data_IF_639384146863
#
_entry.id   IF_639384146863
#
_cell.length_a   1.000
_cell.length_b   1.000
_cell.length_c   1.000
_cell.angle_alpha   90.00
_cell.angle_beta   90.00
_cell.angle_gamma   90.00
#
_symmetry.space_group_name_H-M   'P 1'
#
loop_
_entity.id
_entity.type
_entity.pdbx_description
1 polymer ?
#
# COMPACT_ATOMS: atom_id res chain seq x y z
N UNK A 1 -6.22 -16.76 -24.70
CA UNK A 1 -7.21 -17.12 -24.21
C UNK A 1 -6.18 -16.97 -22.73
N UNK A 2 -7.21 -16.07 -21.50
CA UNK A 2 -7.24 -16.02 -20.06
C UNK A 2 -8.22 -17.03 -19.49
N UNK A 3 -7.17 -17.92 -18.50
CA UNK A 3 -7.90 -18.51 -17.73
C UNK A 3 -8.07 -18.34 -16.37
N UNK A 4 -9.05 -17.55 -15.71
CA UNK A 4 -9.10 -17.38 -13.89
C UNK A 4 -8.73 -18.75 -13.27
N UNK A 5 -7.66 -18.42 -11.94
CA UNK A 5 -7.43 -19.52 -11.32
C UNK A 5 -8.74 -19.78 -10.19
N UNK A 6 -9.95 -20.62 -9.98
CA UNK A 6 -10.77 -20.43 -8.62
C UNK A 6 -10.29 -20.68 -7.60
N UNK A 7 -11.19 -20.49 -6.82
CA UNK A 7 -10.94 -20.64 -4.65
C UNK A 7 -9.64 -19.86 -4.66
N UNK A 8 -9.51 -18.63 -5.14
CA UNK A 8 -8.33 -17.36 -4.52
C UNK A 8 -8.77 -16.98 -3.30
N UNK A 9 -7.85 -16.47 -1.67
CA UNK A 9 -8.28 -15.41 -1.52
C UNK A 9 -8.95 -14.84 -1.44
N UNK A 10 -9.62 -13.62 -0.49
CA UNK A 10 -10.53 -12.54 -0.96
C UNK A 10 -9.15 -11.23 -1.23
N UNK A 11 -9.83 -10.61 -2.62
CA UNK A 11 -8.66 -9.02 -2.95
C UNK A 11 -7.82 -9.87 -3.85
N UNK A 12 -7.86 -11.27 -3.98
CA UNK A 12 -6.42 -11.90 -5.36
C UNK A 12 -7.54 -12.05 -6.23
N UNK A 13 -6.81 -11.81 -7.61
CA UNK A 13 -7.07 -12.24 -8.64
C UNK A 13 -5.79 -12.76 -9.55
N UNK A 14 -6.10 -14.00 -9.70
CA UNK A 14 -5.27 -15.20 -10.15
C UNK A 14 -5.44 -15.50 -11.57
N UNK A 15 -4.85 -15.26 -12.73
CA UNK A 15 -4.97 -16.08 -14.13
C UNK A 15 -3.84 -16.02 -14.97
N UNK A 16 -3.87 -17.49 -15.75
CA UNK A 16 -2.74 -17.58 -16.81
C UNK A 16 -3.82 -17.79 -18.43
N UNK A 17 -2.38 -16.64 -18.55
CA UNK A 17 -2.82 -16.48 -19.96
C UNK A 17 -1.86 -16.95 -20.66
N UNK A 18 -2.59 -18.11 -21.99
CA UNK A 18 -2.10 -19.13 -22.18
C UNK A 18 -2.77 -18.94 -24.31
N UNK A 19 -1.39 -19.11 -25.52
CA UNK A 19 -1.55 -18.63 -26.86
C UNK A 19 -1.81 -17.64 -27.09
N UNK A 20 -2.49 -17.13 -28.14
CA UNK A 20 -2.85 -15.46 -28.56
C UNK A 20 -4.18 -14.99 -27.64
N UNK A 21 -3.40 -13.97 -27.02
CA UNK A 21 -4.33 -13.16 -25.80
C UNK A 21 -5.51 -11.75 -26.57
N UNK A 22 -6.88 -11.77 -26.55
CA UNK A 22 -7.77 -11.22 -27.55
C UNK A 22 -8.17 -10.03 -26.31
N UNK A 23 -8.46 -9.01 -27.31
CA UNK A 23 -9.18 -7.88 -26.42
C UNK A 23 -10.78 -8.68 -26.01
N UNK A 24 -11.05 -9.92 -26.24
CA UNK A 24 -12.74 -10.48 -26.22
C UNK A 24 -12.11 -11.10 -24.42
N UNK A 25 -10.76 -11.82 -24.86
CA UNK A 25 -10.67 -12.40 -23.42
C UNK A 25 -10.41 -11.47 -22.27
N UNK A 26 -9.98 -10.02 -22.32
CA UNK A 26 -9.77 -9.10 -21.46
C UNK A 26 -11.50 -8.54 -20.79
N UNK A 27 -12.46 -9.00 -22.00
CA UNK A 27 -13.38 -7.76 -21.63
C UNK A 27 -14.35 -9.38 -21.19
N UNK A 28 -14.30 -10.10 -21.12
CA UNK A 28 -14.88 -11.24 -20.83
C UNK A 28 -14.79 -12.03 -19.84
N UNK A 29 -13.73 -11.90 -19.59
CA UNK A 29 -13.02 -12.43 -18.38
C UNK A 29 -12.11 -11.53 -17.25
N UNK A 30 -11.42 -11.12 -17.66
CA UNK A 30 -10.52 -10.31 -16.89
C UNK A 30 -11.21 -8.91 -16.22
N UNK A 31 -11.91 -8.41 -16.92
CA UNK A 31 -12.41 -7.21 -16.63
C UNK A 31 -13.81 -7.72 -15.33
N UNK A 32 -14.49 -8.61 -15.33
CA UNK A 32 -15.78 -8.59 -14.67
C UNK A 32 -14.99 -9.34 -13.47
N UNK A 33 -13.48 -10.08 -13.37
CA UNK A 33 -12.91 -10.37 -12.41
C UNK A 33 -12.36 -8.96 -11.39
N UNK A 34 -11.67 -8.20 -11.91
CA UNK A 34 -11.58 -7.07 -11.45
C UNK A 34 -12.76 -5.99 -10.41
N UNK A 35 -13.71 -6.00 -11.32
CA UNK A 35 -14.63 -5.61 -10.66
C UNK A 35 -15.01 -6.02 -9.69
N UNK A 36 -15.43 -7.82 -9.67
CA UNK A 36 -16.14 -8.30 -8.52
C UNK A 36 -15.13 -8.18 -7.20
N UNK A 37 -13.62 -8.60 -7.68
CA UNK A 37 -12.54 -7.74 -6.55
C UNK A 37 -12.63 -6.50 -6.07
N UNK A 38 -12.95 -5.83 -6.69
CA UNK A 38 -13.13 -4.18 -6.56
C UNK A 38 -14.06 -3.80 -5.64
N UNK A 39 -15.46 -4.33 -5.91
CA UNK A 39 -16.80 -4.35 -4.95
C UNK A 39 -16.51 -4.83 -3.37
N UNK A 40 -15.23 -5.38 -3.05
CA UNK A 40 -15.17 -6.38 -1.75
C UNK A 40 -14.64 -5.15 -1.19
N UNK A 41 -14.07 -4.03 -1.00
CA UNK A 41 -13.28 -3.19 -0.22
C UNK A 41 -11.99 -3.28 -0.19
N UNK A 42 -10.74 -4.17 0.16
CA UNK A 42 -9.72 -4.32 0.32
C UNK A 42 -8.56 -4.68 0.03
N UNK A 43 -8.94 -3.88 -1.53
CA UNK A 43 -8.15 -3.81 -2.56
C UNK A 43 -7.56 -4.92 -3.19
N UNK A 44 -6.86 -4.53 -4.46
CA UNK A 44 -7.24 -5.64 -5.25
C UNK A 44 -5.26 -5.80 -5.53
N UNK A 45 -5.05 -7.46 -5.56
CA UNK A 45 -3.89 -7.44 -5.68
C UNK A 45 -3.68 -9.07 -7.15
N UNK A 46 -3.53 -8.59 -7.62
CA UNK A 46 -3.60 -9.52 -9.52
C UNK A 46 -2.20 -10.68 -9.38
N UNK A 47 -2.09 -11.48 -9.89
CA UNK A 47 -1.07 -12.40 -10.47
C UNK A 47 -1.71 -12.65 -12.07
N UNK A 48 -0.51 -12.29 -13.04
CA UNK A 48 -0.77 -12.36 -13.89
C UNK A 48 0.23 -13.65 -14.42
N UNK A 49 -0.08 -14.54 -15.30
CA UNK A 49 0.91 -15.75 -15.21
C UNK A 49 0.95 -15.52 -16.86
N UNK A 50 1.91 -15.88 -17.24
CA UNK A 50 2.14 -15.90 -18.61
C UNK A 50 3.42 -16.90 -19.03
N UNK A 51 2.68 -18.01 -19.06
CA UNK A 51 3.43 -19.78 -19.02
C UNK A 51 3.93 -19.92 -20.83
N UNK A 52 4.64 -20.65 -20.74
CA UNK A 52 5.17 -21.06 -21.79
C UNK A 52 4.41 -21.36 -22.86
N UNK A 53 3.43 -21.44 -22.89
CA UNK A 53 2.46 -21.37 -24.18
C UNK A 53 1.29 -20.06 -24.66
N UNK A 54 2.28 -19.05 -23.75
CA UNK A 54 2.09 -17.65 -24.59
C UNK A 54 2.93 -17.40 -25.57
N UNK A 55 1.65 -16.61 -26.37
CA UNK A 55 2.36 -16.42 -28.02
C UNK A 55 2.39 -15.12 -28.16
N UNK A 56 1.77 -14.37 -27.73
CA UNK A 56 1.63 -13.03 -27.57
C UNK A 56 0.40 -12.29 -27.43
N UNK A 57 -0.04 -10.92 -28.03
CA UNK A 57 -0.96 -9.90 -27.84
C UNK A 57 -1.66 -9.76 -29.08
N UNK A 58 -2.45 -10.43 -29.64
CA UNK A 58 -3.62 -9.92 -30.52
C UNK A 58 -4.32 -8.40 -29.95
N UNK A 59 -3.96 -7.56 -29.45
CA UNK A 59 -4.42 -5.98 -29.31
C UNK A 59 -4.93 -5.57 -30.58
N UNK A 60 -5.96 -5.60 -31.70
CA UNK A 60 -6.12 -5.17 -32.68
C UNK A 60 -6.65 -3.81 -32.15
N UNK A 61 -6.48 -2.27 -31.95
CA UNK A 61 -7.13 -1.74 -31.79
C UNK A 61 -7.04 -0.96 -30.48
N UNK A 62 -7.32 -2.14 -29.75
CA UNK A 62 -8.14 -2.04 -28.38
C UNK A 62 -7.36 -1.26 -27.60
N UNK A 63 -6.10 -1.08 -27.45
CA UNK A 63 -4.55 -0.49 -26.66
C UNK A 63 -4.94 0.84 -26.88
N UNK A 64 -5.56 1.71 -28.26
CA UNK A 64 -6.18 2.72 -27.68
C UNK A 64 -7.45 3.14 -26.81
N UNK A 65 -7.95 2.69 -26.35
CA UNK A 65 -9.25 2.67 -25.64
C UNK A 65 -9.21 2.05 -24.49
N UNK A 66 -9.01 0.54 -23.84
CA UNK A 66 -8.33 0.16 -22.81
C UNK A 66 -7.43 0.86 -22.05
N UNK A 67 -7.72 2.30 -21.87
CA UNK A 67 -7.15 2.79 -20.58
C UNK A 67 -8.17 1.95 -19.62
N UNK A 68 -7.75 0.62 -19.31
CA UNK A 68 -8.04 0.06 -18.42
C UNK A 68 -7.29 0.00 -16.68
N UNK A 69 -7.17 0.88 -16.24
CA UNK A 69 -7.89 2.97 -16.29
C UNK A 69 -7.18 3.80 -15.65
N UNK A 70 -6.59 4.57 -16.13
CA UNK A 70 -6.19 5.63 -14.71
C UNK A 70 -7.15 5.65 -13.60
N UNK A 71 -8.55 5.22 -13.77
CA UNK A 71 -9.36 5.35 -12.40
C UNK A 71 -9.20 4.28 -11.78
N UNK A 72 -8.95 3.04 -12.66
CA UNK A 72 -9.18 1.68 -11.51
C UNK A 72 -8.01 1.20 -10.91
N UNK A 73 -6.44 1.90 -11.42
CA UNK A 73 -5.37 1.66 -10.71
C UNK A 73 -5.27 2.34 -9.51
N UNK A 74 -5.92 2.81 -8.81
CA UNK A 74 -6.06 3.47 -7.10
C UNK A 74 -6.32 2.24 -6.72
N UNK A 75 -7.42 1.09 -7.07
CA UNK A 75 -7.49 0.03 -5.77
C UNK A 75 -6.63 -0.74 -6.29
N UNK A 76 -5.73 -1.07 -6.90
CA UNK A 76 -4.66 -2.08 -6.88
C UNK A 76 -3.53 -2.00 -5.66
N UNK A 77 -3.35 -2.79 -4.90
CA UNK A 77 -2.35 -3.03 -4.11
C UNK A 77 -1.50 -3.70 -4.82
N UNK A 78 -1.35 -4.66 -5.84
CA UNK A 78 -0.07 -5.38 -5.86
C UNK A 78 -0.38 -6.13 -7.04
N UNK A 79 0.71 -6.12 -7.80
CA UNK A 79 0.34 -6.82 -9.48
C UNK A 79 2.12 -7.77 -9.08
N UNK A 80 2.05 -9.07 -10.00
CA UNK A 80 2.96 -9.95 -9.71
C UNK A 80 2.79 -10.44 -11.26
N UNK A 81 3.67 -10.14 -11.97
CA UNK A 81 3.90 -10.55 -13.71
C UNK A 81 4.49 -11.70 -13.42
N UNK A 82 4.22 -13.25 -13.68
CA UNK A 82 4.97 -14.49 -13.65
C UNK A 82 5.13 -15.09 -15.37
N UNK A 83 6.57 -14.77 -15.91
CA UNK A 83 6.94 -14.73 -17.49
C UNK A 83 8.55 -15.17 -17.45
N UNK A 84 8.71 -16.33 -18.46
CA UNK A 84 9.99 -16.21 -18.72
C UNK A 84 9.88 -15.74 -20.37
N UNK A 85 8.76 -15.21 -20.87
CA UNK A 85 9.36 -14.31 -22.23
C UNK A 85 9.54 -12.84 -21.62
N UNK A 86 11.34 -12.91 -22.00
CA UNK A 86 12.02 -11.60 -22.15
C UNK A 86 11.45 -10.62 -22.48
N UNK A 87 10.93 -10.44 -23.95
CA UNK A 87 10.10 -9.10 -24.06
C UNK A 87 9.05 -8.46 -23.17
N UNK A 88 8.25 -9.48 -22.74
CA UNK A 88 7.40 -9.31 -21.81
C UNK A 88 8.01 -8.86 -20.76
N UNK A 89 8.91 -9.31 -20.47
CA UNK A 89 9.82 -8.82 -18.75
C UNK A 89 9.96 -7.63 -18.98
N UNK A 90 11.10 -7.21 -20.21
CA UNK A 90 11.77 -5.41 -20.30
C UNK A 90 10.29 -4.69 -20.55
N UNK A 91 9.27 -5.61 -20.74
CA UNK A 91 8.24 -4.20 -20.73
C UNK A 91 7.46 -3.66 -19.80
N UNK A 92 6.96 -4.76 -18.62
CA UNK A 92 6.80 -4.48 -17.45
C UNK A 92 8.04 -4.02 -16.77
N UNK A 93 9.29 -4.56 -16.40
CA UNK A 93 9.90 -3.38 -16.00
C UNK A 93 10.25 -2.49 -16.41
N UNK A 94 9.96 -1.47 -17.80
CA UNK A 94 9.49 -0.59 -18.43
C UNK A 94 8.40 0.30 -18.06
N UNK A 95 7.12 -0.23 -17.65
CA UNK A 95 6.10 0.31 -16.98
C UNK A 95 6.24 0.33 -15.30
N UNK A 96 6.75 -0.03 -14.39
CA UNK A 96 6.61 -0.65 -13.24
C UNK A 96 6.92 0.54 -12.51
N UNK A 97 7.62 1.54 -13.24
CA UNK A 97 8.05 3.39 -12.01
C UNK A 97 6.81 3.91 -12.33
N UNK A 98 6.03 3.67 -13.72
CA UNK A 98 4.79 4.90 -13.76
C UNK A 98 3.76 4.16 -13.10
N UNK A 99 3.01 3.26 -12.67
CA UNK A 99 2.44 2.41 -12.21
C UNK A 99 2.28 2.92 -10.38
N UNK A 100 0.72 2.91 -10.09
CA UNK A 100 0.31 3.32 -8.86
C UNK A 100 0.84 2.37 -7.76
N UNK A 101 1.04 1.61 -7.89
CA UNK A 101 1.27 0.13 -7.13
C UNK A 101 2.64 -0.52 -7.39
N UNK A 102 2.99 -1.55 -6.32
CA UNK A 102 4.01 -2.28 -6.34
C UNK A 102 4.01 -3.52 -7.80
N UNK A 103 4.47 -3.84 -8.55
CA UNK A 103 4.11 -4.34 -9.61
C UNK A 103 6.06 -5.20 -9.63
N UNK A 104 5.95 -6.56 -9.39
CA UNK A 104 7.02 -7.90 -9.83
C UNK A 104 6.85 -7.96 -10.61
N UNK A 105 8.42 -8.50 -11.12
CA UNK A 105 8.38 -9.64 -12.39
C UNK A 105 8.99 -11.04 -11.59
N UNK A 106 8.35 -11.97 -11.85
CA UNK A 106 8.99 -13.66 -11.27
C UNK A 106 9.33 -14.17 -13.02
N UNK A 107 10.18 -15.44 -12.65
CA UNK A 107 10.03 -16.24 -13.57
C UNK A 107 9.25 -17.25 -13.37
N UNK A 108 8.65 -18.34 -14.46
CA UNK A 108 7.84 -19.61 -14.46
C UNK A 108 8.34 -20.27 -12.96
N UNK A 109 9.43 -20.66 -12.63
CA UNK A 109 9.68 -21.28 -11.54
C UNK A 109 9.42 -20.54 -10.25
N UNK A 110 9.30 -19.07 -10.08
CA UNK A 110 9.31 -18.74 -8.50
C UNK A 110 7.37 -18.35 -8.97
N UNK A 111 6.78 -18.81 -9.35
CA UNK A 111 5.13 -18.68 -8.98
C UNK A 111 4.78 -18.75 -7.82
N UNK A 112 5.44 -19.71 -6.88
CA UNK A 112 4.45 -19.30 -5.90
C UNK A 112 5.76 -18.79 -4.63
N UNK A 113 6.77 -18.02 -5.25
CA UNK A 113 7.30 -16.39 -4.65
C UNK A 113 6.14 -16.03 -5.31
N UNK A 114 5.74 -15.96 -6.67
CA UNK A 114 4.63 -14.21 -7.22
C UNK A 114 3.69 -14.74 -5.81
N UNK A 115 3.26 -15.71 -5.55
CA UNK A 115 1.84 -15.88 -5.20
C UNK A 115 2.07 -15.22 -3.18
N UNK A 116 3.49 -15.45 -2.87
CA UNK A 116 3.98 -15.19 -1.57
C UNK A 116 4.03 -13.62 -1.58
N UNK A 117 4.32 -13.20 -2.41
CA UNK A 117 4.46 -11.69 -3.04
C UNK A 117 2.68 -10.97 -2.68
N UNK A 118 2.36 -11.76 -2.95
CA UNK A 118 0.39 -11.06 -2.66
C UNK A 118 -0.18 -11.34 -1.31
N UNK A 119 0.66 -12.14 -1.02
CA UNK A 119 0.41 -12.25 0.51
C UNK A 119 1.34 -11.56 1.48
N UNK A 120 2.38 -11.36 1.66
CA UNK A 120 3.26 -10.81 2.90
C UNK A 120 2.64 -9.27 2.83
N UNK A 121 2.22 -9.08 3.98
CA UNK A 121 2.32 -7.74 4.25
C UNK A 121 3.77 -6.63 4.35
N UNK A 122 3.81 -6.08 3.43
CA UNK A 122 5.05 -5.52 2.87
C UNK A 122 5.11 -4.21 4.13
N UNK A 123 4.71 -4.32 5.19
CA UNK A 123 4.76 -3.00 6.42
C UNK A 123 3.40 -3.09 6.98
N UNK A 124 3.95 -3.36 8.29
CA UNK A 124 2.50 -3.18 9.44
C UNK A 124 2.19 -1.82 10.31
N UNK A 125 1.46 -1.31 10.58
CA UNK A 125 0.91 -0.23 11.64
C UNK A 125 1.01 -0.81 13.14
N UNK A 126 1.79 -0.41 13.84
CA UNK A 126 1.19 -0.88 15.57
C UNK A 126 0.74 0.36 16.30
N UNK A 127 -0.01 0.23 16.96
CA UNK A 127 -0.72 1.22 17.50
C UNK A 127 -0.12 0.49 19.03
N UNK A 128 -0.08 1.43 20.34
CA UNK A 128 0.01 1.17 21.79
C UNK A 128 -0.34 2.00 22.29
N UNK A 129 -1.28 1.96 23.23
CA UNK A 129 -1.67 2.99 23.87
C UNK A 129 -1.40 2.73 25.46
N UNK A 130 -0.90 3.43 26.10
CA UNK A 130 -0.54 3.92 27.12
C UNK A 130 -1.79 4.85 27.68
N UNK A 131 -2.56 4.24 28.64
CA UNK A 131 -3.45 4.59 29.29
C UNK A 131 -2.95 5.82 30.52
N UNK A 132 -1.93 5.74 31.31
CA UNK A 132 -1.05 6.31 32.03
C UNK A 132 -0.86 7.52 32.08
N UNK A 133 -0.18 7.95 30.70
CA UNK A 133 0.62 8.84 29.69
C UNK A 133 -0.42 9.54 29.00
N UNK A 134 -1.66 9.27 28.49
CA UNK A 134 -2.91 9.69 27.46
C UNK A 134 -1.89 9.52 26.09
N UNK A 135 -0.91 8.38 25.82
CA UNK A 135 -0.02 8.22 24.87
C UNK A 135 -0.58 7.27 23.98
N UNK A 136 -0.37 7.66 22.50
CA UNK A 136 -0.47 6.77 21.10
C UNK A 136 0.99 6.56 20.62
N UNK A 137 1.06 5.59 20.60
CA UNK A 137 2.61 5.22 19.89
C UNK A 137 2.38 4.38 18.75
N UNK A 138 2.28 5.19 17.38
CA UNK A 138 2.27 4.51 16.14
C UNK A 138 3.45 4.20 15.93
N UNK A 139 3.68 2.79 15.84
CA UNK A 139 5.10 2.62 15.06
C UNK A 139 4.69 1.62 13.94
N UNK A 140 5.67 1.98 12.75
CA UNK A 140 5.67 1.62 11.44
C UNK A 140 6.75 1.05 11.30
N UNK A 141 6.62 -0.54 10.67
CA UNK A 141 7.47 -1.36 10.49
C UNK A 141 7.40 -1.34 8.58
N UNK A 142 8.69 -1.46 8.43
CA UNK A 142 8.86 -2.14 6.44
C UNK A 142 8.24 -0.71 5.55
N UNK A 143 7.80 -1.50 5.02
CA UNK A 143 7.13 -0.69 3.81
C UNK A 143 5.91 -0.06 3.53
N UNK A 144 5.29 0.73 4.16
CA UNK A 144 3.86 0.50 4.30
C UNK A 144 2.61 1.08 2.76
N UNK A 145 1.50 0.08 3.06
CA UNK A 145 0.78 0.48 1.81
C UNK A 145 -0.73 0.65 2.43
N UNK A 146 -1.32 1.27 1.69
CA UNK A 146 -3.02 1.72 1.95
C UNK A 146 -4.22 0.91 3.05
N UNK A 147 -3.90 -0.82 2.44
CA UNK A 147 -4.07 -1.17 3.53
C UNK A 147 -3.98 -1.48 5.25
N UNK A 148 -2.41 -0.76 5.07
CA UNK A 148 -2.18 -1.88 6.75
C UNK A 148 -2.77 0.12 7.37
N UNK A 149 -3.41 0.67 7.18
CA UNK A 149 -4.16 2.03 7.78
C UNK A 149 -6.12 1.72 8.31
N UNK A 150 -5.86 0.29 7.38
CA UNK A 150 -7.33 -0.25 7.45
C UNK A 150 -7.53 -0.95 8.98
N UNK A 151 -8.79 -0.03 9.58
CA UNK A 151 -9.21 -0.14 11.13
C UNK A 151 -8.42 0.58 11.82
N UNK A 152 -7.08 1.43 11.80
CA UNK A 152 -6.08 2.30 12.50
C UNK A 152 -7.24 3.66 13.22
N UNK A 153 -8.61 4.02 12.40
CA UNK A 153 -9.28 5.18 12.78
C UNK A 153 -9.92 4.36 13.86
N UNK A 154 -10.43 3.43 13.34
CA UNK A 154 -11.61 2.52 14.64
C UNK A 154 -10.77 2.50 16.17
N UNK A 155 -9.56 2.14 15.58
CA UNK A 155 -9.21 1.88 16.96
C UNK A 155 -8.78 2.91 18.13
N UNK A 156 -8.16 3.99 17.47
CA UNK A 156 -7.81 5.48 18.09
C UNK A 156 -9.20 6.10 18.25
N UNK A 157 -10.27 6.17 17.43
CA UNK A 157 -11.35 6.63 17.69
C UNK A 157 -12.20 5.95 19.10
N UNK A 158 -11.72 4.67 18.92
CA UNK A 158 -12.52 3.93 19.98
C UNK A 158 -11.74 4.21 21.47
N UNK A 159 -10.44 4.47 21.83
CA UNK A 159 -9.74 4.68 22.71
C UNK A 159 -9.73 6.34 23.37
N UNK A 160 -9.94 7.00 21.71
CA UNK A 160 -10.30 8.48 22.53
C UNK A 160 -11.55 9.13 22.71
N UNK A 161 -12.74 8.34 22.31
CA UNK A 161 -13.95 8.05 23.31
C UNK A 161 -14.17 8.35 24.39
N UNK A 162 -12.86 8.03 25.65
CA UNK A 162 -13.08 8.41 26.75
C UNK A 162 -11.94 9.56 27.32
N UNK A 163 -11.68 10.35 26.57
CA UNK A 163 -9.88 10.72 26.61
C UNK A 163 -10.02 12.32 26.30
N UNK A 164 -9.73 13.25 26.83
CA UNK A 164 -9.76 14.87 26.34
C UNK A 164 -8.33 15.31 25.75
N UNK A 165 -7.10 14.76 26.02
CA UNK A 165 -5.93 14.49 26.00
C UNK A 165 -5.25 13.19 25.26
N UNK A 166 -4.26 13.66 24.23
CA UNK A 166 -3.64 12.92 23.32
C UNK A 166 -2.23 13.12 23.11
N UNK A 167 -1.19 12.57 23.46
CA UNK A 167 0.14 12.68 22.63
C UNK A 167 0.32 11.75 21.98
N UNK A 168 1.67 11.80 20.72
CA UNK A 168 1.65 10.92 19.85
C UNK A 168 3.13 10.54 19.87
N UNK A 169 3.60 9.66 19.90
CA UNK A 169 4.74 8.93 19.31
C UNK A 169 4.47 8.53 18.15
N UNK A 170 5.31 8.73 17.55
CA UNK A 170 6.00 7.82 15.49
C UNK A 170 7.14 7.29 15.79
N UNK A 171 6.90 5.96 16.06
CA UNK A 171 8.18 5.22 15.65
C UNK A 171 8.46 4.60 14.30
N UNK A 172 9.66 5.29 13.97
CA UNK A 172 9.90 5.03 12.19
C UNK A 172 11.10 4.34 12.39
N UNK A 173 11.94 3.75 13.52
CA UNK A 173 13.17 3.31 13.88
C UNK A 173 13.63 1.92 12.19
N UNK A 174 11.98 1.04 12.45
CA UNK A 174 11.88 0.13 11.45
C UNK A 174 11.19 0.43 9.97
N UNK A 175 11.19 1.75 9.59
CA UNK A 175 10.22 2.37 8.94
C UNK A 175 11.20 2.17 7.27
N UNK A 176 10.72 1.54 6.66
CA UNK A 176 11.65 1.32 5.25
C UNK A 176 10.53 2.47 4.09
N UNK A 177 9.77 3.40 4.62
CA UNK A 177 9.36 4.07 3.50
C UNK A 177 7.46 3.87 2.85
N UNK A 178 7.66 4.61 1.86
CA UNK A 178 5.90 4.04 1.84
C UNK A 178 6.27 3.37 0.43
N UNK A 179 5.29 2.45 -0.48
CA UNK A 179 5.12 2.09 -1.28
C UNK A 179 4.00 3.10 -2.18
N UNK A 180 4.27 3.02 -3.69
CA UNK A 180 2.92 3.71 -4.72
C UNK A 180 2.82 5.00 -4.09
N UNK A 181 3.97 6.24 -3.70
CA UNK A 181 3.84 7.91 -3.15
C UNK A 181 3.56 8.57 -4.50
N UNK A 182 3.02 7.79 -5.92
CA UNK A 182 2.15 9.10 -6.81
C UNK A 182 1.32 9.51 -6.39
N UNK A 183 0.29 9.16 -4.88
CA UNK A 183 -0.89 9.56 -4.62
C UNK A 183 -1.00 10.12 -3.46
N UNK A 184 0.02 10.09 -2.36
CA UNK A 184 0.51 10.81 -1.22
C UNK A 184 -0.33 11.81 -1.23
N UNK A 185 -0.78 12.86 -1.79
CA UNK A 185 -1.98 14.36 -1.90
C UNK A 185 -3.46 13.55 -1.05
N UNK A 186 -4.21 12.13 -1.65
CA UNK A 186 -5.35 11.96 -1.23
C UNK A 186 -5.23 11.17 -0.06
N UNK A 187 -4.21 10.41 0.50
CA UNK A 187 -4.28 10.08 1.87
C UNK A 187 -4.26 11.07 3.10
N UNK A 188 -3.41 11.69 2.63
CA UNK A 188 -3.24 12.71 3.92
C UNK A 188 -4.44 13.45 4.69
N UNK A 189 -5.28 13.45 3.76
CA UNK A 189 -6.58 13.84 4.04
C UNK A 189 -7.04 13.20 5.45
N UNK A 190 -6.33 12.07 5.93
CA UNK A 190 -6.40 11.11 7.27
C UNK A 190 -6.70 11.86 8.14
N UNK A 191 -5.21 12.72 8.32
CA UNK A 191 -5.05 13.83 9.31
C UNK A 191 -6.02 15.07 9.45
N UNK A 192 -6.42 15.35 8.25
CA UNK A 192 -7.61 16.81 7.84
C UNK A 192 -8.79 16.48 8.73
N UNK A 193 -9.30 15.46 8.87
CA UNK A 193 -10.67 14.74 9.79
C UNK A 193 -10.61 14.33 11.29
N UNK A 194 -9.18 13.66 11.20
CA UNK A 194 -9.27 14.03 12.91
C UNK A 194 -9.63 15.24 13.98
N UNK A 195 -11.02 15.63 14.57
CA UNK A 195 -11.23 16.64 15.64
C UNK A 195 -10.74 16.83 16.34
N UNK A 196 -9.41 15.89 17.21
CA UNK A 196 -8.85 16.24 18.08
C UNK A 196 -7.20 16.18 17.70
N UNK A 197 -6.92 17.55 18.09
CA UNK A 197 -4.92 17.70 17.95
C UNK A 197 -4.60 17.33 19.31
N UNK A 198 -3.41 16.67 18.77
CA UNK A 198 -3.05 16.20 20.08
C UNK A 198 -1.92 17.50 20.77
N UNK A 199 -1.14 17.36 21.82
CA UNK A 199 -0.66 18.11 22.65
C UNK A 199 0.71 18.47 22.26
N UNK A 200 1.30 16.90 21.89
CA UNK A 200 2.76 16.76 21.73
C UNK A 200 2.88 15.88 20.77
N UNK A 201 3.43 15.83 20.10
CA UNK A 201 4.12 14.45 18.71
C UNK A 201 5.43 14.50 18.49
N UNK A 202 5.82 13.13 19.28
CA UNK A 202 7.63 12.83 19.11
C UNK A 202 7.04 11.85 18.08
N UNK A 203 8.55 11.88 17.19
CA UNK A 203 9.37 11.68 15.91
C UNK A 203 9.92 10.84 16.36
N UNK A 204 10.46 9.90 16.22
CA UNK A 204 11.89 9.18 16.49
C UNK A 204 11.88 7.81 14.78
N UNK A 205 13.16 8.67 14.32
CA UNK A 205 13.82 7.31 13.21
C UNK A 205 14.67 8.41 12.71
N UNK A 206 15.74 7.77 11.97
CA UNK A 206 17.08 8.08 11.19
C UNK A 206 16.64 8.54 9.77
N UNK A 207 15.36 8.83 9.12
CA UNK A 207 15.30 8.52 7.15
C UNK A 207 14.13 9.35 7.21
N UNK A 208 12.67 9.41 7.90
CA UNK A 208 11.31 9.48 7.52
C UNK A 208 10.91 10.52 6.72
N UNK A 209 11.77 11.25 6.05
CA UNK A 209 10.44 12.56 6.11
C UNK A 209 11.07 14.16 5.10
N UNK A 210 12.52 14.24 4.91
CA UNK A 210 13.50 15.01 5.61
C UNK A 210 13.12 16.24 4.69
N UNK A 211 12.01 16.27 3.81
CA UNK A 211 11.41 17.59 3.28
C UNK A 211 10.25 17.80 3.18
N UNK A 212 9.47 16.46 3.42
CA UNK A 212 7.82 16.68 2.24
C UNK A 212 7.04 16.68 3.97
N UNK A 213 7.15 15.23 5.29
CA UNK A 213 6.33 15.28 6.24
C UNK A 213 6.29 16.26 6.85
N UNK A 214 7.69 17.20 7.52
CA UNK A 214 7.87 17.96 8.49
C UNK A 214 7.17 19.19 8.25
N UNK A 215 6.98 19.50 7.13
CA UNK A 215 6.52 20.77 6.47
C UNK A 215 4.63 20.86 6.72
N UNK A 216 4.55 19.51 6.31
CA UNK A 216 3.12 19.04 5.61
C UNK A 216 2.48 19.39 7.32
N UNK A 217 3.49 18.27 8.53
CA UNK A 217 2.92 18.53 9.68
C UNK A 217 2.32 19.29 10.89
N UNK A 218 3.97 20.22 10.77
CA UNK A 218 3.73 21.68 11.45
C UNK A 218 2.75 22.77 10.76
N UNK A 219 2.30 22.47 9.87
CA UNK A 219 1.14 23.63 9.31
C UNK A 219 -0.28 23.39 9.40
N UNK A 220 -0.43 21.73 9.92
CA UNK A 220 -1.62 20.94 10.17
C UNK A 220 -2.06 21.02 11.40
N UNK A 221 -1.32 21.22 12.88
CA UNK A 221 -1.49 20.86 14.13
C UNK A 221 -0.78 21.83 14.47
N UNK A 222 -1.53 22.24 15.92
CA UNK A 222 -1.29 22.95 16.96
C UNK A 222 -0.30 22.89 18.05
N UNK A 223 0.10 21.53 17.33
CA UNK A 223 0.93 20.70 18.35
C UNK A 223 2.28 21.29 18.60
N UNK A 224 2.66 20.68 19.54
CA UNK A 224 4.12 20.89 19.87
C UNK A 224 4.82 19.56 19.23
N UNK A 225 5.61 19.97 17.88
CA UNK A 225 6.17 18.93 17.61
C UNK A 225 7.85 18.30 17.32
N UNK A 226 8.26 17.67 17.76
CA UNK A 226 9.88 17.22 18.08
C UNK A 226 10.41 16.21 17.66
N UNK A 227 11.30 16.24 16.88
CA UNK A 227 12.58 14.97 16.46
C UNK A 227 13.25 14.27 17.04
N UNK A 228 13.58 13.42 16.94
CA UNK A 228 14.45 12.49 17.99
C UNK A 228 15.42 11.23 16.81
N UNK A 229 16.38 10.90 17.07
CA UNK A 229 17.21 9.81 15.71
C UNK A 229 16.56 9.18 16.79
N UNK A 230 16.81 7.99 16.01
CA UNK A 230 16.52 5.98 16.10
C UNK A 230 17.08 6.01 17.76
N UNK A 231 18.82 6.34 17.79
CA UNK A 231 18.98 5.89 18.79
C UNK A 231 18.73 6.91 20.15
N UNK A 232 17.61 7.45 20.24
CA UNK A 232 17.28 8.71 21.15
C UNK A 232 15.48 8.21 21.51
N UNK A 233 15.16 7.02 21.15
CA UNK A 233 13.85 6.52 21.49
C UNK A 233 13.31 7.02 23.16
N UNK A 234 14.03 6.82 23.72
CA UNK A 234 13.84 7.03 25.31
C UNK A 234 13.79 8.37 25.82
N UNK A 235 14.45 9.23 24.85
CA UNK A 235 14.52 10.59 25.06
C UNK A 235 13.42 11.39 24.71
N UNK A 236 12.43 10.94 23.58
CA UNK A 236 11.39 10.93 22.75
C UNK A 236 10.54 10.59 23.93
N UNK A 237 10.42 9.70 24.00
CA UNK A 237 9.38 8.92 25.15
C UNK A 237 8.72 9.76 26.25
N UNK A 238 10.18 10.03 27.07
CA UNK A 238 10.17 11.63 27.95
C UNK A 238 10.02 12.18 27.55
N UNK A 239 10.28 13.29 26.92
CA UNK A 239 9.34 14.44 26.03
C UNK A 239 8.06 14.57 26.08
N UNK A 240 7.52 13.75 25.07
CA UNK A 240 6.26 13.42 24.69
C UNK A 240 5.62 13.28 26.05
N UNK A 241 5.70 12.73 27.15
CA UNK A 241 5.22 12.26 28.84
C UNK A 241 5.16 13.25 29.76
N UNK A 242 6.35 14.51 29.17
CA UNK A 242 6.48 15.40 29.75
C UNK A 242 5.79 16.43 29.99
N UNK A 243 4.75 16.89 31.48
CA UNK A 243 3.73 17.38 31.87
C UNK A 243 3.85 18.86 31.27
#
# INVERSE_FOLDING_TARGET
>A
MIELRPNQPEGIVEFEASGKVTGEDYDTVLVPAIELAAQRGDGIRLLAHYGPRFEGYDLGGVIGDTKLGLRHWSGFERVAVVTDVKWLRHLVAGIGFALPCPLRVFSDAELESARLFLREALGTVHLHFDDAHDRVTVQLIGKLEPSAYAGVEDDMDRWLSQRDRMRLLIDLREFDGWQGIGALHQHFGIVRDYRRIPERVAVVGDAAWQDLGARLMSQFLKAEVKYFPTAAFSDATRWVDAV
#
